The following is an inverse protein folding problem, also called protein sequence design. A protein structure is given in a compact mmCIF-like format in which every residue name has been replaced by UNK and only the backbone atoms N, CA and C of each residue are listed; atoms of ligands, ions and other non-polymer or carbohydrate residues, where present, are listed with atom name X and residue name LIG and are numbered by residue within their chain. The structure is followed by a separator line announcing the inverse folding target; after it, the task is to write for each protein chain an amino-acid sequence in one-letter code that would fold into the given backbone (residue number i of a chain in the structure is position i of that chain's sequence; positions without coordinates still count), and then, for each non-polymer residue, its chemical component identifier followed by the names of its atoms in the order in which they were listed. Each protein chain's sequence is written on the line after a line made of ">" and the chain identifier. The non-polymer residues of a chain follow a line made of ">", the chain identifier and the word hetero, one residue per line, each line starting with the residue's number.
data_IF_912779691414
#
_entry.id   IF_912779691414
#
_cell.length_a   1.000
_cell.length_b   1.000
_cell.length_c   1.000
_cell.angle_alpha   90.00
_cell.angle_beta   90.00
_cell.angle_gamma   90.00
#
_symmetry.space_group_name_H-M   'P 1'
#
loop_
_entity.id
_entity.type
_entity.pdbx_description
1 polymer ?
#
# COMPACT_ATOMS: atom_id res chain seq x y z
N UNK A 1 48.91 3.09 -7.84
CA UNK A 1 48.46 3.91 -9.34
C UNK A 1 47.37 3.82 -9.81
N UNK A 2 45.88 4.22 -9.12
CA UNK A 2 45.45 5.21 -9.05
C UNK A 2 44.87 6.19 -10.42
N UNK A 3 43.70 5.45 -10.58
CA UNK A 3 42.73 5.72 -12.09
C UNK A 3 41.43 6.36 -10.78
N UNK A 4 41.83 7.58 -10.26
CA UNK A 4 41.10 8.77 -9.99
C UNK A 4 41.44 9.64 -11.33
N UNK A 5 40.69 9.45 -12.36
CA UNK A 5 40.65 10.31 -13.18
C UNK A 5 39.38 11.02 -13.55
N UNK A 6 38.85 12.15 -12.54
CA UNK A 6 38.32 12.86 -13.14
C UNK A 6 36.81 13.27 -13.83
N UNK A 7 36.09 13.11 -12.68
CA UNK A 7 34.55 13.94 -12.88
C UNK A 7 34.42 15.10 -12.34
N UNK A 8 35.11 16.23 -12.28
CA UNK A 8 35.03 17.66 -11.87
C UNK A 8 34.60 18.49 -13.26
N UNK A 9 33.38 18.70 -12.79
CA UNK A 9 32.40 19.55 -13.65
C UNK A 9 32.50 19.55 -15.43
N UNK A 10 31.89 18.61 -15.49
CA UNK A 10 31.07 18.90 -16.79
C UNK A 10 30.18 19.69 -16.60
N UNK A 11 30.35 21.12 -16.61
CA UNK A 11 29.44 22.46 -16.72
C UNK A 11 28.33 22.03 -17.58
N UNK A 12 27.15 21.94 -16.44
CA UNK A 12 25.56 21.70 -17.00
C UNK A 12 25.16 22.82 -18.41
N UNK A 13 24.21 22.35 -18.95
CA UNK A 13 24.16 23.29 -19.91
C UNK A 13 23.76 24.85 -19.92
N UNK A 14 24.29 25.79 -20.25
CA UNK A 14 24.02 26.70 -19.85
C UNK A 14 22.39 27.13 -19.36
N UNK A 15 21.37 26.74 -19.89
CA UNK A 15 19.70 26.62 -19.85
C UNK A 15 19.68 26.11 -18.23
N UNK A 16 20.51 25.05 -17.88
CA UNK A 16 19.98 24.36 -16.59
C UNK A 16 20.09 25.53 -15.28
N UNK A 17 20.99 26.63 -15.60
CA UNK A 17 20.50 27.92 -13.96
C UNK A 17 19.19 28.30 -14.20
N UNK A 18 18.61 28.28 -14.96
CA UNK A 18 16.66 28.79 -15.71
C UNK A 18 16.14 27.62 -14.94
N UNK A 19 16.68 26.39 -15.32
CA UNK A 19 15.50 25.65 -14.85
C UNK A 19 15.37 25.01 -13.72
N UNK A 20 16.54 24.70 -12.87
CA UNK A 20 16.68 23.94 -11.53
C UNK A 20 15.40 24.33 -10.50
N UNK A 21 15.62 25.87 -10.62
CA UNK A 21 14.60 26.55 -9.91
C UNK A 21 13.22 26.42 -9.93
N UNK A 22 12.83 26.09 -10.85
CA UNK A 22 11.45 25.37 -11.53
C UNK A 22 11.09 23.54 -10.96
N UNK A 23 12.01 22.94 -9.89
CA UNK A 23 11.95 21.82 -9.86
C UNK A 23 12.07 20.76 -10.94
N UNK A 24 13.05 21.82 -12.04
CA UNK A 24 13.05 20.40 -13.04
C UNK A 24 14.97 20.11 -12.92
N UNK A 25 15.11 18.50 -13.35
CA UNK A 25 16.42 18.39 -12.93
C UNK A 25 17.28 17.75 -14.16
N UNK A 26 18.29 17.85 -14.87
CA UNK A 26 19.49 17.49 -15.64
C UNK A 26 19.41 16.34 -15.34
N UNK A 27 18.91 15.57 -16.78
CA UNK A 27 19.26 13.82 -17.19
C UNK A 27 20.61 13.06 -16.38
N UNK A 28 21.52 14.15 -16.39
CA UNK A 28 22.78 13.41 -15.99
C UNK A 28 22.32 13.01 -14.08
N UNK A 29 21.57 13.87 -14.07
CA UNK A 29 20.86 13.24 -11.79
C UNK A 29 19.99 12.02 -11.97
N UNK A 30 19.49 11.78 -13.25
CA UNK A 30 18.96 10.34 -13.57
C UNK A 30 19.74 9.47 -14.07
N UNK A 31 20.68 10.01 -14.87
CA UNK A 31 21.45 8.47 -14.87
C UNK A 31 22.65 8.15 -13.94
N UNK A 32 22.61 8.74 -13.29
CA UNK A 32 23.72 8.97 -11.92
C UNK A 32 22.96 7.46 -11.02
N UNK A 33 21.43 8.23 -10.67
CA UNK A 33 20.47 7.62 -10.02
C UNK A 33 20.02 6.18 -10.40
N UNK A 34 20.02 6.11 -12.23
CA UNK A 34 19.80 5.21 -12.85
C UNK A 34 21.12 3.75 -12.69
N UNK A 35 22.59 3.92 -12.66
CA UNK A 35 23.32 3.07 -12.73
C UNK A 35 23.51 2.82 -10.55
N UNK A 36 23.06 3.80 -9.56
CA UNK A 36 23.34 3.52 -8.59
C UNK A 36 22.32 2.58 -7.77
N UNK A 37 20.92 2.62 -8.88
CA UNK A 37 19.90 1.55 -8.89
C UNK A 37 20.02 0.12 -8.81
N UNK A 38 20.63 0.23 -10.41
CA UNK A 38 21.59 -1.36 -10.67
C UNK A 38 22.34 -2.00 -10.11
N UNK A 39 23.41 -0.80 -9.00
CA UNK A 39 24.38 -1.42 -8.26
C UNK A 39 23.75 -2.11 -7.16
N UNK A 40 22.67 -1.14 -6.49
CA UNK A 40 22.17 -2.10 -5.74
C UNK A 40 21.72 -2.87 -5.63
N UNK A 41 20.67 -2.96 -6.73
CA UNK A 41 20.37 -4.73 -7.38
C UNK A 41 21.17 -5.47 -7.36
N UNK A 42 22.67 -5.19 -8.23
CA UNK A 42 23.77 -6.26 -8.08
C UNK A 42 24.04 -6.12 -7.04
N UNK A 43 23.93 -5.90 -5.95
CA UNK A 43 24.70 -6.26 -4.73
C UNK A 43 23.44 -6.37 -3.71
N UNK A 44 22.52 -6.93 -4.19
CA UNK A 44 21.01 -7.26 -3.34
C UNK A 44 20.93 -6.08 -2.20
N UNK A 45 20.76 -4.65 -2.57
CA UNK A 45 20.90 -3.65 -1.43
C UNK A 45 19.12 -2.71 -1.64
N UNK A 46 18.78 -3.09 -2.63
CA UNK A 46 17.16 -2.56 -3.30
C UNK A 46 16.56 -2.55 -2.63
N UNK A 47 15.86 -1.41 -2.38
CA UNK A 47 15.13 -1.01 -0.71
C UNK A 47 13.69 -1.50 -1.38
N UNK A 48 13.57 -2.90 -1.30
CA UNK A 48 11.66 -3.36 -1.34
C UNK A 48 11.41 -4.17 -0.35
N UNK A 49 9.71 -4.11 -0.17
CA UNK A 49 9.43 -4.62 0.94
C UNK A 49 8.62 -5.69 0.49
N UNK A 50 9.13 -7.21 1.08
CA UNK A 50 8.65 -8.55 0.49
C UNK A 50 7.96 -8.90 1.21
N UNK A 51 6.65 -9.97 0.77
CA UNK A 51 6.46 -10.46 1.94
C UNK A 51 6.17 -11.74 1.94
N UNK A 52 5.54 -12.59 2.09
CA UNK A 52 6.01 -14.23 2.61
C UNK A 52 5.38 -14.41 1.03
N UNK A 53 5.50 -14.12 -0.08
CA UNK A 53 4.17 -14.61 -1.11
C UNK A 53 5.46 -14.62 -2.18
N UNK A 54 6.10 -15.74 -2.55
CA UNK A 54 7.21 -15.63 -3.36
C UNK A 54 6.70 -14.91 -4.98
N UNK A 55 6.12 -15.65 -5.35
CA UNK A 55 5.38 -15.07 -6.60
C UNK A 55 4.65 -14.43 -6.81
N UNK A 56 3.72 -13.28 -6.01
CA UNK A 56 3.81 -11.87 -5.43
C UNK A 56 4.97 -11.00 -5.62
N UNK A 57 5.98 -11.42 -4.70
CA UNK A 57 7.14 -11.12 -4.29
C UNK A 57 8.01 -10.77 -6.36
N UNK A 58 8.07 -11.52 -6.61
CA UNK A 58 8.44 -11.89 -8.10
C UNK A 58 7.94 -10.98 -9.10
N UNK A 59 6.72 -10.61 -8.58
CA UNK A 59 5.59 -9.92 -9.88
C UNK A 59 5.72 -8.61 -9.65
N UNK A 60 6.14 -8.23 -8.66
CA UNK A 60 6.42 -6.56 -7.88
C UNK A 60 7.71 -6.46 -7.93
N UNK A 61 8.83 -7.19 -8.33
CA UNK A 61 10.44 -7.29 -8.72
C UNK A 61 11.03 -7.02 -7.37
N UNK A 62 10.17 -8.13 -6.50
CA UNK A 62 11.34 -8.45 -4.68
C UNK A 62 10.28 -8.18 -3.97
N UNK A 63 9.37 -7.25 -4.18
CA UNK A 63 8.18 -6.68 -3.02
C UNK A 63 7.80 -5.31 -3.35
N UNK A 64 7.00 -5.02 -2.65
CA UNK A 64 6.25 -3.48 -2.15
C UNK A 64 7.86 -2.55 -2.65
N UNK A 65 7.72 -1.37 -3.28
CA UNK A 65 8.44 -0.37 -3.86
C UNK A 65 8.21 0.72 -3.11
N UNK A 66 8.84 1.68 -2.53
CA UNK A 66 8.73 3.12 -2.29
C UNK A 66 8.08 3.62 -3.30
N UNK A 67 7.09 4.63 -3.26
CA UNK A 67 6.83 5.69 -4.40
C UNK A 67 6.17 4.94 -5.37
N UNK A 68 5.08 3.73 -5.05
CA UNK A 68 4.38 3.31 -6.23
C UNK A 68 3.11 3.47 -5.50
N UNK A 69 1.50 2.99 -6.05
CA UNK A 69 0.75 2.63 -5.86
C UNK A 69 0.75 1.77 -6.33
N UNK A 70 -0.37 0.52 -5.55
CA UNK A 70 -0.54 -0.86 -5.82
C UNK A 70 -2.21 -1.31 -5.41
N UNK A 71 -2.96 -1.39 -6.60
CA UNK A 71 -4.41 -1.45 -6.31
C UNK A 71 -4.89 -3.37 -5.91
N UNK A 72 -5.55 -3.48 -4.97
CA UNK A 72 -6.25 -4.91 -4.18
C UNK A 72 -7.54 -4.88 -5.13
N UNK A 73 -8.22 -5.13 -6.01
CA UNK A 73 -9.21 -5.21 -6.38
C UNK A 73 -9.68 -6.49 -6.60
N UNK A 74 -11.67 -6.72 -6.49
CA UNK A 74 -11.81 -8.13 -6.22
C UNK A 74 -13.56 -7.66 -5.96
N UNK A 75 -14.35 -8.27 -6.49
CA UNK A 75 -15.71 -8.15 -5.69
C UNK A 75 -15.75 -8.35 -3.82
N UNK A 76 -16.99 -8.10 -3.72
CA UNK A 76 -17.57 -8.19 -2.56
C UNK A 76 -17.78 -9.99 -1.98
N UNK A 77 -17.40 -9.80 -0.89
CA UNK A 77 -17.36 -11.37 -0.18
C UNK A 77 -15.92 -11.86 -0.38
N UNK A 78 -15.73 -11.78 -1.61
CA UNK A 78 -14.03 -12.51 -1.81
C UNK A 78 -12.39 -12.36 -0.95
N UNK A 79 -12.41 -11.66 -0.39
CA UNK A 79 -11.77 -11.51 0.97
C UNK A 79 -10.46 -10.67 0.11
N UNK A 80 -10.84 -9.24 -0.45
CA UNK A 80 -10.27 -8.18 -0.23
C UNK A 80 -9.31 -7.62 0.91
N UNK A 81 -10.15 -7.36 1.56
CA UNK A 81 -9.60 -6.91 3.51
C UNK A 81 -8.43 -8.19 4.07
N UNK A 82 -9.31 -9.09 3.80
CA UNK A 82 -8.54 -10.56 4.71
C UNK A 82 -6.73 -10.26 4.16
N UNK A 83 -6.60 -10.40 2.58
CA UNK A 83 -5.45 -10.16 1.64
C UNK A 83 -4.35 -9.25 2.27
N UNK A 84 -5.20 -8.31 1.86
CA UNK A 84 -4.42 -6.87 2.45
C UNK A 84 -3.86 -6.91 3.94
N UNK A 85 -5.16 -7.39 4.59
CA UNK A 85 -4.24 -7.55 6.44
C UNK A 85 -3.32 -8.04 6.37
N UNK A 86 -3.46 -9.73 5.95
CA UNK A 86 -2.72 -10.31 5.64
C UNK A 86 -1.11 -10.01 4.93
N UNK A 87 -1.10 -9.06 3.92
CA UNK A 87 -0.04 -8.89 3.54
C UNK A 87 0.64 -7.76 4.29
N UNK A 88 0.10 -6.71 5.03
CA UNK A 88 0.88 -6.31 5.75
C UNK A 88 1.26 -6.96 6.88
N UNK A 89 1.08 -7.87 7.45
CA UNK A 89 1.65 -8.35 8.55
C UNK A 89 2.90 -9.32 8.16
N UNK A 90 2.53 -9.67 6.90
CA UNK A 90 3.34 -10.57 5.77
C UNK A 90 4.78 -9.65 5.66
N UNK A 91 4.57 -8.40 5.31
CA UNK A 91 5.63 -7.38 5.05
C UNK A 91 6.06 -6.96 6.49
N UNK A 92 5.58 -6.60 7.59
CA UNK A 92 6.37 -6.20 8.67
C UNK A 92 7.04 -7.07 9.29
N UNK A 93 6.49 -8.58 8.86
CA UNK A 93 7.01 -9.51 9.51
C UNK A 93 8.80 -10.08 9.05
N UNK A 94 8.62 -9.89 7.71
CA UNK A 94 9.58 -10.32 6.89
C UNK A 94 10.67 -8.90 6.88
N UNK A 95 10.15 -7.71 7.51
CA UNK A 95 10.90 -6.47 7.38
C UNK A 95 10.86 -5.59 8.30
N UNK A 96 11.69 -6.56 9.73
CA UNK A 96 11.33 -5.83 11.16
C UNK A 96 12.03 -5.12 11.58
N UNK A 97 13.51 -5.23 10.72
CA UNK A 97 14.85 -4.57 10.67
C UNK A 97 14.63 -3.41 10.09
N UNK A 98 13.87 -3.14 9.54
CA UNK A 98 13.37 -1.86 8.65
C UNK A 98 12.55 -1.06 9.35
N UNK A 99 12.77 0.52 9.14
CA UNK A 99 11.92 1.32 9.83
C UNK A 99 10.78 1.65 8.83
N UNK A 100 9.50 0.56 8.92
CA UNK A 100 8.23 0.71 8.95
C UNK A 100 6.98 1.26 9.40
N UNK A 101 6.20 2.19 8.93
CA UNK A 101 4.87 2.92 9.69
C UNK A 101 3.95 2.80 8.84
N UNK A 102 3.03 1.87 8.61
CA UNK A 102 1.77 1.82 8.17
C UNK A 102 0.51 2.58 8.76
N UNK A 103 -0.14 3.59 7.99
CA UNK A 103 -1.20 4.04 8.46
C UNK A 103 -2.43 3.24 7.33
N UNK A 104 -3.23 2.84 8.35
CA UNK A 104 -4.48 1.59 7.92
C UNK A 104 -6.18 2.42 7.90
N UNK A 105 -5.92 3.32 6.88
CA UNK A 105 -7.08 4.27 6.51
C UNK A 105 -8.42 3.20 6.34
N UNK A 106 -8.95 2.72 7.47
CA UNK A 106 -9.99 1.72 7.35
C UNK A 106 -11.31 1.92 8.24
N UNK A 107 -11.98 2.86 6.56
CA UNK A 107 -13.26 3.54 6.77
C UNK A 107 -14.40 2.52 7.02
N UNK A 108 -14.42 1.38 6.04
CA UNK A 108 -14.95 0.66 6.14
C UNK A 108 -15.20 -0.68 7.35
N UNK A 109 -14.27 -0.69 7.76
CA UNK A 109 -14.24 -1.84 9.36
C UNK A 109 -13.02 -1.36 10.41
N UNK A 110 -13.60 -0.79 11.52
CA UNK A 110 -12.61 -0.43 12.48
C UNK A 110 -11.55 -1.57 12.62
N UNK A 111 -10.41 -0.97 13.68
CA UNK A 111 -9.59 -1.81 13.54
C UNK A 111 -9.61 -2.50 14.73
N UNK A 112 -10.38 -2.92 15.42
CA UNK A 112 -10.76 -4.35 16.45
C UNK A 112 -11.13 -5.04 15.58
N UNK A 113 -12.29 -4.66 14.51
CA UNK A 113 -12.53 -5.67 13.53
C UNK A 113 -11.28 -6.40 13.27
N UNK A 114 -10.29 -5.59 12.65
CA UNK A 114 -9.40 -6.39 11.53
C UNK A 114 -8.35 -7.18 12.16
N UNK A 115 -8.10 -6.82 13.36
CA UNK A 115 -7.44 -7.34 14.73
C UNK A 115 -8.41 -8.92 14.83
N UNK A 116 -9.50 -9.01 15.47
CA UNK A 116 -10.32 -10.24 15.26
C UNK A 116 -10.59 -11.43 14.35
N UNK A 117 -10.19 -10.15 13.08
CA UNK A 117 -10.25 -11.54 11.76
C UNK A 117 -8.85 -12.24 11.75
N UNK A 118 -7.71 -11.04 11.98
CA UNK A 118 -6.66 -11.97 12.43
C UNK A 118 -6.43 -12.59 13.55
N UNK A 119 -6.79 -12.98 14.54
CA UNK A 119 -6.98 -13.67 15.54
C UNK A 119 -7.49 -15.27 15.21
N UNK A 120 -8.29 -14.59 14.70
CA UNK A 120 -9.27 -16.27 14.17
C UNK A 120 -9.03 -16.74 13.48
N UNK A 121 -7.85 -16.21 12.62
CA UNK A 121 -7.00 -17.41 11.60
C UNK A 121 -6.16 -18.56 12.41
N UNK A 122 -5.94 -17.63 13.60
CA UNK A 122 -4.49 -18.34 14.61
C UNK A 122 -5.46 -19.48 15.66
N UNK A 123 -6.84 -19.34 15.93
CA UNK A 123 -7.27 -19.97 16.58
C UNK A 123 -8.03 -21.41 15.94
N UNK A 124 -8.42 -20.51 15.12
CA UNK A 124 -9.20 -21.88 13.97
C UNK A 124 -10.65 -21.32 14.14
N UNK A 125 -11.12 -20.36 14.80
CA UNK A 125 -12.38 -19.75 15.18
C UNK A 125 -12.55 -18.80 14.06
N UNK A 126 -14.18 -18.67 14.25
CA UNK A 126 -14.59 -17.97 13.19
C UNK A 126 -15.07 -16.96 14.17
N UNK A 127 -14.84 -15.07 13.48
CA UNK A 127 -15.45 -14.30 14.26
C UNK A 127 -16.50 -14.33 14.64
N UNK A 128 -18.06 -15.18 14.49
CA UNK A 128 -19.13 -14.88 14.85
C UNK A 128 -19.17 -15.95 16.07
N UNK A 129 -18.66 -17.09 15.98
CA UNK A 129 -17.82 -17.93 17.60
C UNK A 129 -17.07 -17.28 18.24
N UNK A 130 -16.09 -16.73 17.83
CA UNK A 130 -15.61 -15.66 19.39
C UNK A 130 -16.10 -14.87 19.89
N UNK A 131 -17.26 -14.34 19.31
CA UNK A 131 -18.02 -12.82 19.67
C UNK A 131 -19.54 -13.83 19.99
N UNK A 132 -20.19 -14.91 19.89
CA UNK A 132 -20.71 -15.97 20.13
C UNK A 132 -21.60 -15.65 21.70
N UNK A 133 -22.87 -14.70 21.47
CA UNK A 133 -23.56 -14.71 23.06
C UNK A 133 -24.58 -16.18 23.21
N UNK A 134 -25.00 -16.98 22.18
CA UNK A 134 -25.59 -18.28 22.71
C UNK A 134 -24.57 -19.34 23.48
N UNK A 135 -23.26 -18.99 21.94
CA UNK A 135 -22.31 -20.17 22.90
C UNK A 135 -20.88 -19.61 22.93
N UNK A 136 -21.31 -19.22 24.34
CA UNK A 136 -19.80 -18.62 25.32
C UNK A 136 -18.57 -19.23 25.16
N UNK A 137 -17.18 -18.59 24.21
CA UNK A 137 -16.06 -19.50 24.26
C UNK A 137 -15.07 -19.73 25.20
N UNK A 138 -14.57 -20.64 25.35
CA UNK A 138 -14.52 -21.50 26.44
C UNK A 138 -13.17 -20.79 27.04
N UNK A 139 -12.42 -21.01 28.50
CA UNK A 139 -11.54 -20.63 28.73
C UNK A 139 -10.48 -20.66 27.92
N UNK A 140 -9.98 -21.80 27.59
CA UNK A 140 -9.04 -22.25 26.64
C UNK A 140 -9.31 -21.61 25.30
N UNK A 141 -10.28 -21.21 24.77
CA UNK A 141 -10.06 -20.68 23.20
C UNK A 141 -10.15 -19.12 24.15
N UNK A 142 -10.69 -18.46 24.37
CA UNK A 142 -10.25 -17.00 25.01
C UNK A 142 -8.75 -16.91 25.08
N UNK A 143 -8.15 -18.07 25.93
CA UNK A 143 -6.77 -18.22 26.42
C UNK A 143 -5.74 -17.88 24.70
N UNK A 144 -6.03 -18.64 24.07
CA UNK A 144 -5.57 -19.13 22.99
C UNK A 144 -5.78 -17.58 21.97
N UNK A 145 -6.81 -17.32 21.71
CA UNK A 145 -6.69 -15.78 21.30
C UNK A 145 -6.46 -14.64 21.77
N UNK A 146 -6.15 -14.69 22.96
CA UNK A 146 -5.24 -13.55 23.44
C UNK A 146 -4.00 -13.80 23.37
N UNK A 147 -3.35 -15.15 23.01
CA UNK A 147 -2.05 -15.23 22.84
C UNK A 147 -1.83 -15.06 21.59
N UNK A 148 -2.71 -14.96 20.85
CA UNK A 148 -2.77 -14.87 19.03
C UNK A 148 -2.39 -13.69 18.81
N UNK A 149 -3.14 -12.43 19.46
CA UNK A 149 -3.58 -10.99 19.25
C UNK A 149 -2.03 -10.34 20.14
N UNK A 150 -2.25 -11.39 21.09
CA UNK A 150 -0.88 -9.80 22.22
C UNK A 150 0.23 -9.46 21.41
N UNK A 151 1.17 -10.62 20.39
CA UNK A 151 1.75 -10.20 19.49
C UNK A 151 1.90 -8.85 18.32
N UNK A 152 0.47 -8.59 18.20
CA UNK A 152 0.12 -7.84 16.99
C UNK A 152 0.80 -6.49 17.57
N UNK A 153 0.72 -6.07 19.01
CA UNK A 153 0.87 -4.84 20.31
C UNK A 153 2.02 -4.21 19.51
N UNK A 154 2.79 -5.12 19.08
CA UNK A 154 4.72 -4.65 18.58
C UNK A 154 4.19 -4.21 17.07
N UNK A 155 3.79 -4.08 16.60
CA UNK A 155 3.34 -3.95 14.95
C UNK A 155 3.24 -2.40 14.92
N UNK A 156 3.87 -1.69 14.06
CA UNK A 156 3.27 0.00 13.79
C UNK A 156 2.71 0.15 12.63
N UNK A 157 1.31 -0.50 12.91
CA UNK A 157 0.21 0.04 12.39
C UNK A 157 -0.88 1.07 13.12
N UNK A 158 -1.14 1.73 12.11
CA UNK A 158 -1.80 3.00 12.96
C UNK A 158 -3.26 3.04 12.45
N UNK A 159 -4.31 2.47 12.82
CA UNK A 159 -6.06 2.70 11.83
C UNK A 159 -6.30 3.69 12.55
N UNK A 160 -7.10 4.39 11.12
CA UNK A 160 -7.94 5.71 11.27
C UNK A 160 -9.27 4.70 10.40
N UNK A 161 -10.40 4.72 11.39
CA UNK A 161 -12.02 4.16 10.62
C UNK A 161 -12.78 5.73 10.61
N UNK A 162 -11.86 6.91 11.52
CA UNK A 162 -13.30 8.10 11.41
C UNK A 162 -12.95 8.27 9.60
N UNK A 163 -13.38 8.67 8.70
CA UNK A 163 -13.68 9.12 7.79
C UNK A 163 -12.79 10.21 6.90
N UNK A 164 -11.58 10.10 6.71
CA UNK A 164 -10.89 11.33 5.97
C UNK A 164 -10.95 11.62 4.19
N UNK A 165 -10.58 12.93 4.32
CA UNK A 165 -10.58 13.08 2.62
C UNK A 165 -8.66 13.09 2.36
N UNK A 166 -8.94 12.89 0.99
CA UNK A 166 -7.49 12.49 0.12
C UNK A 166 -6.43 13.67 0.91
N UNK A 167 -6.88 14.98 1.20
CA UNK A 167 -6.21 15.87 1.30
C UNK A 167 -5.72 15.85 2.86
N UNK A 168 -6.34 15.23 3.51
CA UNK A 168 -6.68 15.02 5.13
C UNK A 168 -5.78 13.58 5.13
N UNK A 169 -5.53 12.53 4.62
CA UNK A 169 -4.50 11.66 4.56
C UNK A 169 -3.42 12.12 4.02
N UNK A 170 -3.06 12.87 3.06
CA UNK A 170 -2.03 13.62 2.50
C UNK A 170 -0.65 14.25 3.75
N UNK A 171 -2.03 15.03 4.44
CA UNK A 171 -1.55 15.83 5.12
C UNK A 171 -0.75 15.22 6.50
N UNK A 172 -1.56 13.88 6.78
CA UNK A 172 -1.27 12.93 7.26
C UNK A 172 0.46 12.31 7.13
N UNK A 173 0.10 11.72 6.17
CA UNK A 173 1.44 11.43 5.71
C UNK A 173 2.90 12.38 5.57
N UNK A 174 2.26 13.64 5.17
CA UNK A 174 3.65 14.11 5.55
C UNK A 174 3.87 14.71 7.02
N UNK A 175 3.20 14.74 7.60
CA UNK A 175 3.06 14.86 9.17
C UNK A 175 4.37 13.72 9.75
N UNK A 176 3.65 12.63 9.52
CA UNK A 176 4.39 11.24 9.80
C UNK A 176 6.09 11.10 9.13
N UNK A 177 6.21 11.91 7.97
CA UNK A 177 7.09 11.66 7.18
C UNK A 177 8.59 12.98 7.97
N UNK A 178 8.08 14.21 8.23
CA UNK A 178 8.31 14.90 9.14
C UNK A 178 8.74 14.75 10.54
N UNK A 179 8.21 14.23 10.99
CA UNK A 179 8.13 13.80 12.47
C UNK A 179 9.10 12.22 12.88
N UNK A 180 8.98 11.81 12.09
CA UNK A 180 9.68 9.91 11.69
C UNK A 180 10.99 10.42 11.34
N UNK A 181 12.58 9.90 11.67
CA UNK A 181 13.60 9.65 10.96
C UNK A 181 13.70 8.66 9.87
N UNK A 182 13.64 9.01 8.59
CA UNK A 182 13.62 8.21 7.44
C UNK A 182 12.67 7.17 7.72
N UNK A 183 11.31 7.37 7.58
CA UNK A 183 10.28 6.09 7.65
C UNK A 183 9.92 5.24 6.42
N UNK A 184 9.99 4.35 6.08
CA UNK A 184 8.94 3.95 5.03
C UNK A 184 7.33 3.95 5.55
N UNK A 185 7.02 4.56 5.03
CA UNK A 185 5.21 5.01 5.24
C UNK A 185 4.11 3.89 4.26
N UNK A 186 3.60 3.23 4.80
CA UNK A 186 3.14 2.63 3.78
C UNK A 186 1.13 2.44 4.03
N UNK A 187 0.71 3.29 2.95
CA UNK A 187 -0.61 3.65 3.39
C UNK A 187 -2.03 2.41 2.83
N UNK A 188 -2.53 2.02 3.85
CA UNK A 188 -3.69 1.13 3.16
C UNK A 188 -4.87 1.51 3.45
N UNK A 189 -5.50 1.89 2.03
CA UNK A 189 -7.01 2.39 2.44
C UNK A 189 -8.25 1.53 1.86
N UNK A 190 -9.09 1.18 2.68
CA UNK A 190 -9.79 0.51 2.79
C UNK A 190 -11.24 0.88 3.03
N UNK A 191 -12.31 1.40 1.80
CA UNK A 191 -11.86 1.50 0.52
C UNK A 191 -12.10 2.68 -0.59
N UNK A 192 -11.21 2.51 -1.41
CA UNK A 192 -11.41 4.23 -2.57
C UNK A 192 -12.51 4.76 -2.17
N UNK A 193 -13.82 4.15 -2.44
CA UNK A 193 -15.27 4.57 -2.61
C UNK A 193 -15.96 5.41 -1.57
N UNK A 194 -14.91 5.16 0.02
CA UNK A 194 -15.46 5.64 1.32
C UNK A 194 -14.31 6.79 1.81
N UNK A 195 -13.50 7.27 0.35
CA UNK A 195 -13.11 8.52 0.44
C UNK A 195 -14.03 9.70 0.57
N UNK A 196 -14.11 10.68 1.15
CA UNK A 196 -14.75 11.51 1.07
C UNK A 196 -14.52 12.22 -0.41
N UNK A 197 -15.08 13.49 -1.09
CA UNK A 197 -14.73 14.01 -1.88
C UNK A 197 -16.16 14.90 -1.83
N UNK A 198 -15.54 16.32 -1.74
CA UNK A 198 -16.84 17.07 -2.42
C UNK A 198 -17.07 17.46 -3.52
N UNK A 199 -17.07 16.46 -4.83
CA UNK A 199 -16.56 16.65 -5.84
C UNK A 199 -18.30 15.51 -6.18
N UNK A 200 -19.00 15.47 -6.74
CA UNK A 200 -20.22 15.01 -6.84
C UNK A 200 -20.25 13.89 -7.57
N UNK A 201 -19.79 13.83 -8.78
CA UNK A 201 -19.71 12.63 -9.65
C UNK A 201 -18.44 11.72 -9.04
N UNK A 202 -18.71 10.15 -8.87
CA UNK A 202 -17.88 9.17 -8.36
C UNK A 202 -16.83 8.91 -8.53
N UNK A 203 -16.64 9.20 -10.52
CA UNK A 203 -15.06 8.86 -11.31
C UNK A 203 -14.44 9.86 -11.34
N UNK A 204 -15.29 11.39 -10.68
CA UNK A 204 -13.80 12.41 -10.04
C UNK A 204 -13.58 12.64 -9.03
N UNK A 205 -14.29 11.56 -7.96
CA UNK A 205 -13.58 11.49 -6.53
C UNK A 205 -12.41 10.57 -7.07
N UNK A 206 -12.90 9.43 -7.66
CA UNK A 206 -11.76 8.55 -7.92
C UNK A 206 -10.28 8.83 -8.97
N UNK A 207 -10.85 9.87 -9.89
CA UNK A 207 -9.34 10.61 -10.19
C UNK A 207 -8.72 11.65 -9.24
N UNK A 208 -9.56 12.51 -8.40
CA UNK A 208 -9.12 12.75 -7.17
C UNK A 208 -7.91 12.50 -6.18
N UNK A 209 -8.67 11.20 -5.93
CA UNK A 209 -7.80 10.20 -4.81
C UNK A 209 -6.41 9.27 -5.74
N UNK A 210 -6.67 9.05 -7.26
CA UNK A 210 -5.42 8.71 -7.49
C UNK A 210 -4.32 9.68 -7.91
N UNK A 211 -4.85 10.70 -8.00
CA UNK A 211 -3.76 11.57 -8.61
C UNK A 211 -2.90 12.26 -7.36
N UNK A 212 -3.66 12.45 -6.04
CA UNK A 212 -3.31 12.87 -4.95
C UNK A 212 -2.73 11.44 -4.45
N UNK A 213 -2.65 10.37 -4.37
CA UNK A 213 -1.73 9.37 -4.02
C UNK A 213 -0.64 9.75 -4.90
N UNK A 214 -0.38 9.33 -6.38
CA UNK A 214 0.72 9.87 -6.90
C UNK A 214 1.62 10.87 -6.76
N UNK A 215 0.85 12.21 -5.85
CA UNK A 215 1.71 13.23 -5.35
C UNK A 215 2.05 12.55 -4.11
N UNK A 216 1.52 12.25 -2.83
CA UNK A 216 2.39 11.16 -2.14
C UNK A 216 3.34 10.87 -2.49
N UNK A 217 3.33 9.79 -3.53
CA UNK A 217 4.64 8.91 -3.87
C UNK A 217 5.34 9.51 -4.78
N UNK A 218 5.03 10.44 -5.06
CA UNK A 218 6.12 11.32 -5.89
C UNK A 218 6.60 12.63 -4.47
N UNK A 219 6.38 12.96 -3.82
CA UNK A 219 6.90 13.57 -2.93
C UNK A 219 7.33 13.25 -1.37
N UNK A 220 6.83 12.08 -1.09
CA UNK A 220 6.95 11.33 0.20
C UNK A 220 7.68 10.10 -0.12
N UNK A 221 7.66 9.67 -1.30
CA UNK A 221 8.45 8.38 -1.69
C UNK A 221 7.29 6.93 -0.77
N UNK A 222 5.97 7.54 -0.39
CA UNK A 222 5.43 6.43 0.42
C UNK A 222 4.95 5.08 -0.63
N UNK A 223 3.84 3.90 0.06
CA UNK A 223 3.93 3.21 -0.75
C UNK A 223 2.27 3.44 -0.46
N UNK A 224 1.60 3.09 -1.67
CA UNK A 224 -0.02 2.89 -1.43
C UNK A 224 -0.57 1.98 -1.47
N UNK A 225 -1.37 0.91 -0.91
CA UNK A 225 -2.35 -0.03 -1.39
C UNK A 225 -3.55 0.50 -1.12
N UNK A 226 -4.24 0.54 -2.10
CA UNK A 226 -6.05 0.78 -2.46
C UNK A 226 -6.75 -0.12 -2.44
N UNK A 227 -7.46 -0.77 -1.62
CA UNK A 227 -8.60 -1.54 -1.80
C UNK A 227 -9.79 -0.78 -3.05
N UNK A 228 -9.80 -1.62 -3.98
CA UNK A 228 -10.77 -1.05 -4.71
C UNK A 228 -11.86 -1.97 -5.22
N UNK A 229 -13.40 -1.46 -5.63
CA UNK A 229 -14.18 -2.83 -5.74
C UNK A 229 -14.46 -2.96 -7.57
N UNK A 230 -14.60 -4.41 -7.73
CA UNK A 230 -14.69 -4.27 -9.34
C UNK A 230 -15.80 -4.14 -9.80
N UNK A 231 -16.25 -3.99 -11.10
CA UNK A 231 -17.78 -3.87 -11.96
C UNK A 231 -18.34 -4.90 -11.40
N UNK A 232 -19.93 -4.91 -11.32
CA UNK A 232 -20.39 -6.25 -11.47
C UNK A 232 -20.84 -7.27 -12.73
N UNK A 233 -19.83 -6.28 -13.60
CA UNK A 233 -19.99 -7.13 -15.03
C UNK A 233 -19.35 -8.09 -15.02
N UNK A 234 -18.28 -8.42 -14.40
CA UNK A 234 -16.77 -9.99 -14.55
C UNK A 234 -18.56 -11.20 -13.82
N UNK A 235 -19.71 -10.67 -13.14
CA UNK A 235 -20.59 -11.89 -12.79
C UNK A 235 -21.04 -12.14 -13.55
N UNK A 236 -21.40 -11.73 -14.87
CA UNK A 236 -21.98 -11.55 -16.12
C UNK A 236 -22.08 -13.63 -16.57
N UNK A 237 -23.21 -14.01 -16.83
CA UNK A 237 -22.74 -15.68 -17.04
C UNK A 237 -22.04 -15.96 -18.28
N UNK A 238 -21.71 -15.51 -19.34
CA UNK A 238 -20.55 -15.19 -20.38
C UNK A 238 -19.59 -15.25 -19.70
N UNK A 239 -19.06 -14.36 -19.07
CA UNK A 239 -17.50 -14.42 -18.25
C UNK A 239 -17.37 -15.45 -17.35
N UNK A 240 -18.31 -15.33 -16.73
CA UNK A 240 -18.36 -16.99 -15.65
C UNK A 240 -18.06 -18.30 -16.34
N UNK A 241 -18.96 -18.12 -17.39
CA UNK A 241 -18.25 -19.54 -18.02
C UNK A 241 -16.75 -19.27 -18.64
N UNK A 242 -16.73 -18.69 -19.49
CA UNK A 242 -15.91 -18.81 -20.17
C UNK A 242 -14.84 -18.52 -19.34
N UNK A 243 -14.19 -17.44 -18.32
CA UNK A 243 -12.65 -17.38 -17.76
C UNK A 243 -13.32 -15.81 -16.74
N UNK A 244 -13.33 -16.68 -15.32
CA UNK A 244 -13.43 -15.78 -14.53
C UNK A 244 -11.98 -14.75 -14.13
N UNK A 245 -11.44 -14.03 -14.87
CA UNK A 245 -10.39 -13.72 -14.66
C UNK A 245 -10.55 -12.00 -14.59
N UNK A 246 -10.35 -11.25 -14.09
CA UNK A 246 -10.33 -9.82 -13.84
C UNK A 246 -9.73 -9.53 -15.07
N UNK A 247 -10.11 -8.16 -15.46
CA UNK A 247 -9.60 -7.33 -16.57
C UNK A 247 -9.55 -6.01 -16.05
N UNK A 248 -8.94 -4.54 -16.69
CA UNK A 248 -8.93 -3.65 -16.44
C UNK A 248 -10.18 -3.20 -16.38
N UNK A 249 -11.24 -3.50 -17.23
CA UNK A 249 -11.90 -2.86 -17.85
C UNK A 249 -13.15 -2.90 -16.69
N UNK A 250 -13.11 -4.36 -15.62
CA UNK A 250 -13.67 -4.76 -14.86
C UNK A 250 -13.14 -3.76 -13.61
N UNK A 251 -12.21 -2.98 -13.24
CA UNK A 251 -12.32 -2.23 -12.35
C UNK A 251 -13.06 -1.14 -12.53
N UNK A 252 -14.00 -0.73 -11.43
CA UNK A 252 -14.57 0.70 -10.91
C UNK A 252 -13.58 1.86 -11.33
N UNK A 253 -14.02 2.88 -12.13
CA UNK A 253 -13.12 3.79 -12.47
C UNK A 253 -11.45 3.60 -12.74
N UNK A 254 -11.82 2.22 -13.86
CA UNK A 254 -10.71 1.81 -14.46
C UNK A 254 -9.71 2.18 -15.31
N UNK A 255 -10.61 3.34 -16.05
CA UNK A 255 -9.23 4.77 -16.90
C UNK A 255 -9.05 5.49 -15.55
N UNK A 256 -9.21 5.82 -14.63
CA UNK A 256 -8.33 6.26 -13.78
C UNK A 256 -7.59 5.34 -12.62
N UNK A 257 -7.64 5.00 -11.90
CA UNK A 257 -6.82 4.11 -11.20
C UNK A 257 -6.46 3.18 -11.33
N UNK A 258 -6.88 2.46 -12.59
CA UNK A 258 -6.32 1.38 -13.00
C UNK A 258 -5.31 1.83 -14.17
N UNK A 259 -4.84 3.31 -14.34
CA UNK A 259 -3.83 3.87 -14.94
C UNK A 259 -2.75 4.30 -14.72
N UNK A 260 -3.20 4.82 -13.15
CA UNK A 260 -2.34 5.48 -12.85
C UNK A 260 -1.28 4.24 -11.95
N UNK A 261 -2.07 3.32 -11.39
CA UNK A 261 -1.66 2.12 -10.88
C UNK A 261 -0.17 1.14 -11.09
#
# INVERSE_FOLDING_TARGET
>A
MSEKQNNKNEELPVNSRLLLPLGLEHISKSVEKSIENVVDAREGNRKVFSSQWDRLNRNLMGGLQPGKMYVIAGRPGVGKSAFSNQLIFDVLDKNHDKNVVVLYWSFEMPGEQQILRAGSKHTKLETAELLSVDNKLSAEGYSNYIMSVQKYKQYPIYFCSVPKDVHEIERAVHSVREQLHQPTIINLIDHSRLVPSTLDIELHKLNELSKTCMYMQAQHNSITILLSQLNRNIEQEFRAKNQYQPMLTDLFGGDSIGQDA
#
